data_IF_109434479868
#
_entry.id   IF_109434479868
#
_cell.length_a   1.000
_cell.length_b   1.000
_cell.length_c   1.000
_cell.angle_alpha   90.00
_cell.angle_beta   90.00
_cell.angle_gamma   90.00
#
_symmetry.space_group_name_H-M   'P 1'
#
loop_
_entity.id
_entity.type
_entity.pdbx_description
1 polymer ?
#
# COMPACT_ATOMS: atom_id res chain seq x y z
N UNK A 1 -4.55 -8.71 -9.61
CA UNK A 1 -5.34 -8.02 -8.90
C UNK A 1 -6.52 -8.86 -8.15
N UNK A 2 -6.38 -9.04 -7.00
CA UNK A 2 -7.46 -9.69 -6.78
C UNK A 2 -8.64 -9.34 -5.87
N UNK A 3 -9.68 -9.36 -6.39
CA UNK A 3 -10.95 -9.05 -5.99
C UNK A 3 -12.09 -9.91 -5.00
N UNK A 4 -12.72 -9.50 -3.83
CA UNK A 4 -13.72 -9.52 -3.40
C UNK A 4 -14.94 -9.29 -3.49
N UNK A 5 -15.86 -9.43 -3.16
CA UNK A 5 -17.42 -9.27 -2.90
C UNK A 5 -17.83 -9.42 -1.62
N UNK A 6 -17.82 -9.01 -0.45
CA UNK A 6 -18.46 -9.38 0.85
C UNK A 6 -19.89 -9.00 1.20
N UNK A 7 -20.63 -9.89 1.20
CA UNK A 7 -21.88 -9.26 1.06
C UNK A 7 -22.29 -9.12 2.66
N UNK A 8 -23.09 -8.10 2.59
CA UNK A 8 -23.72 -7.92 4.24
C UNK A 8 -24.18 -8.66 4.97
N UNK A 9 -24.59 -8.81 5.97
CA UNK A 9 -25.34 -10.26 6.54
C UNK A 9 -26.64 -10.03 6.44
N UNK A 10 -27.46 -9.26 5.73
CA UNK A 10 -28.56 -8.46 5.65
C UNK A 10 -28.80 -9.06 4.05
N UNK A 11 -28.03 -9.18 3.48
CA UNK A 11 -27.80 -9.33 2.31
C UNK A 11 -27.91 -7.93 1.21
N UNK A 12 -28.36 -6.64 1.38
CA UNK A 12 -29.02 -5.68 1.17
C UNK A 12 -27.62 -4.52 0.33
N UNK A 13 -26.68 -5.20 0.81
CA UNK A 13 -25.14 -4.52 0.62
C UNK A 13 -23.93 -5.75 0.38
N UNK A 14 -23.18 -4.69 -0.34
CA UNK A 14 -21.42 -5.75 -0.42
C UNK A 14 -20.49 -4.52 -0.42
N UNK A 15 -19.61 -5.20 0.33
CA UNK A 15 -18.05 -3.91 0.66
C UNK A 15 -17.40 -5.15 -1.25
N UNK A 16 -16.72 -4.28 -1.53
CA UNK A 16 -15.53 -4.72 -2.56
C UNK A 16 -14.50 -4.29 -2.26
N UNK A 17 -13.50 -5.89 -2.02
CA UNK A 17 -12.08 -5.50 -1.53
C UNK A 17 -10.81 -5.79 -3.04
N UNK A 18 -10.41 -4.57 -2.97
CA UNK A 18 -9.36 -4.88 -4.27
C UNK A 18 -7.93 -4.98 -3.13
N UNK A 19 -7.33 -5.86 -3.50
CA UNK A 19 -6.05 -6.62 -2.15
C UNK A 19 -5.03 -6.73 -3.80
N UNK A 20 -4.01 -6.40 -3.47
CA UNK A 20 -2.37 -6.84 -4.24
C UNK A 20 -1.42 -6.95 -3.20
N UNK A 21 -0.96 -8.35 -2.71
CA UNK A 21 0.00 -8.85 -1.99
C UNK A 21 1.68 -8.57 -2.31
N UNK A 22 1.45 -9.01 -3.63
CA UNK A 22 2.94 -9.13 -3.87
C UNK A 22 2.59 -8.56 -5.84
N UNK A 23 3.56 -7.77 -6.00
CA UNK A 23 4.12 -7.37 -6.81
C UNK A 23 5.30 -7.38 -7.59
N UNK A 24 5.94 -7.96 -8.70
CA UNK A 24 7.54 -8.27 -8.57
C UNK A 24 7.69 -7.45 -9.88
N UNK A 25 8.91 -6.73 -10.38
CA UNK A 25 9.87 -6.52 -11.33
C UNK A 25 8.74 -5.38 -12.73
N UNK A 26 8.12 -4.97 -12.24
CA UNK A 26 7.02 -4.46 -13.34
C UNK A 26 7.39 -3.14 -13.84
N UNK A 27 6.90 -2.67 -14.63
CA UNK A 27 6.66 -1.47 -15.13
C UNK A 27 5.68 -0.47 -14.22
N UNK A 28 6.34 -0.12 -13.40
CA UNK A 28 4.96 0.44 -12.55
C UNK A 28 4.22 1.57 -12.80
N UNK A 29 4.12 2.27 -14.13
CA UNK A 29 3.51 3.23 -14.99
C UNK A 29 2.63 2.62 -15.42
N UNK A 30 3.34 1.24 -16.04
CA UNK A 30 1.92 0.35 -16.72
C UNK A 30 0.99 -0.29 -15.82
N UNK A 31 1.71 -0.73 -14.81
CA UNK A 31 0.83 -1.52 -13.70
C UNK A 31 -0.15 -0.39 -12.95
N UNK A 32 0.23 0.59 -12.46
CA UNK A 32 -0.96 1.41 -11.63
C UNK A 32 -1.82 1.71 -13.03
N UNK A 33 -1.64 2.27 -13.89
CA UNK A 33 -2.62 2.61 -14.99
C UNK A 33 -3.60 1.50 -15.24
N UNK A 34 -3.01 0.46 -15.54
CA UNK A 34 -3.73 -0.76 -15.28
C UNK A 34 -4.35 -1.24 -14.54
N UNK A 35 -3.99 -1.40 -13.19
CA UNK A 35 -5.06 -1.46 -11.68
C UNK A 35 -5.75 -0.62 -11.73
N UNK A 36 -5.52 1.13 -12.18
CA UNK A 36 -6.42 1.82 -11.72
C UNK A 36 -7.79 1.71 -12.92
N UNK A 37 -7.16 1.25 -14.10
CA UNK A 37 -9.12 1.22 -14.88
C UNK A 37 -9.36 0.00 -14.63
N UNK A 38 -8.81 -1.14 -14.13
CA UNK A 38 -9.78 -2.37 -14.21
C UNK A 38 -10.30 -1.92 -12.72
N UNK A 39 -9.99 -1.68 -11.59
CA UNK A 39 -10.37 -1.15 -10.31
C UNK A 39 -11.68 -0.65 -10.77
N UNK A 40 -11.57 0.86 -11.66
CA UNK A 40 -12.41 2.01 -11.85
C UNK A 40 -13.44 1.29 -13.08
N UNK A 41 -13.72 0.14 -13.80
CA UNK A 41 -14.59 -0.26 -14.28
C UNK A 41 -15.01 -1.50 -13.19
N UNK A 42 -14.57 -2.07 -12.70
CA UNK A 42 -15.51 -3.32 -11.84
C UNK A 42 -16.28 -2.15 -10.37
N UNK A 43 -15.75 -1.14 -10.38
CA UNK A 43 -16.36 -0.19 -9.30
C UNK A 43 -17.62 0.10 -9.94
N UNK A 44 -17.77 1.22 -11.16
CA UNK A 44 -18.69 1.12 -12.18
C UNK A 44 -19.76 0.04 -12.11
N UNK A 45 -19.47 -0.82 -12.67
CA UNK A 45 -20.32 -2.58 -12.88
C UNK A 45 -21.15 -2.46 -11.60
N UNK A 46 -20.23 -2.33 -10.05
CA UNK A 46 -20.85 -2.82 -8.56
C UNK A 46 -22.16 -1.13 -8.66
N UNK A 47 -21.90 -0.14 -9.22
CA UNK A 47 -22.45 0.85 -8.50
C UNK A 47 -23.49 0.69 -9.37
N UNK A 48 -23.46 0.40 -10.66
CA UNK A 48 -24.73 0.63 -11.70
C UNK A 48 -25.28 -0.64 -11.45
N UNK A 49 -24.64 -2.30 -11.23
CA UNK A 49 -25.72 -3.04 -10.75
C UNK A 49 -26.33 -2.73 -9.48
N UNK A 50 -25.80 -2.36 -8.39
CA UNK A 50 -26.64 -1.73 -7.33
C UNK A 50 -27.64 -0.75 -7.59
N UNK A 51 -27.83 0.04 -8.46
CA UNK A 51 -29.29 0.83 -9.09
C UNK A 51 -30.08 0.12 -10.03
N UNK A 52 -28.97 -0.58 -11.21
CA UNK A 52 -30.22 -0.69 -12.23
C UNK A 52 -29.96 -2.09 -12.46
N UNK A 53 -29.93 -2.98 -12.34
CA UNK A 53 -29.32 -4.75 -12.00
C UNK A 53 -29.43 -5.19 -13.65
N UNK A 54 -30.74 -4.43 -14.19
CA UNK A 54 -31.50 -5.04 -15.46
C UNK A 54 -30.78 -4.84 -16.58
N UNK A 55 -30.35 -3.15 -16.18
CA UNK A 55 -29.54 -2.56 -17.32
C UNK A 55 -28.52 -2.98 -17.23
N UNK A 56 -27.96 -3.09 -16.25
CA UNK A 56 -26.18 -3.62 -16.12
C UNK A 56 -26.23 -4.38 -16.44
N UNK A 57 -26.94 -5.96 -16.49
CA UNK A 57 -26.82 -7.16 -17.23
C UNK A 57 -26.65 -6.57 -18.81
N UNK A 58 -27.23 -5.92 -19.70
CA UNK A 58 -27.37 -6.22 -20.96
C UNK A 58 -25.80 -5.18 -21.08
N UNK A 59 -24.85 -4.84 -20.47
CA UNK A 59 -23.93 -4.07 -20.46
C UNK A 59 -22.22 -4.99 -20.85
N UNK A 60 -21.72 -5.42 -21.52
CA UNK A 60 -20.58 -6.21 -21.66
C UNK A 60 -19.65 -5.25 -20.84
N UNK A 61 -18.32 -5.76 -20.69
CA UNK A 61 -17.02 -5.49 -20.23
C UNK A 61 -16.36 -4.15 -20.93
N UNK A 62 -16.92 -4.04 -21.97
CA UNK A 62 -15.80 -3.21 -22.66
C UNK A 62 -17.04 -1.87 -22.84
N UNK A 63 -18.40 -1.54 -22.20
CA UNK A 63 -18.97 -0.55 -21.81
C UNK A 63 -18.22 -0.08 -20.68
N UNK A 64 -18.28 -0.55 -19.26
CA UNK A 64 -17.31 -0.47 -18.33
C UNK A 64 -15.62 0.04 -18.48
N UNK A 65 -15.11 -0.25 -19.09
CA UNK A 65 -14.00 -0.28 -19.61
C UNK A 65 -13.35 1.33 -19.96
N UNK A 66 -14.44 1.59 -21.22
CA UNK A 66 -14.22 2.50 -21.90
C UNK A 66 -14.93 3.52 -21.04
N UNK A 67 -15.64 3.78 -20.00
CA UNK A 67 -16.09 4.84 -19.12
C UNK A 67 -15.36 4.99 -18.07
N UNK A 68 -14.23 4.03 -17.46
CA UNK A 68 -13.32 3.90 -16.51
C UNK A 68 -12.26 4.53 -17.83
N UNK A 69 -11.91 4.68 -18.85
CA UNK A 69 -10.70 5.25 -19.28
C UNK A 69 -11.24 7.12 -19.49
N UNK A 70 -12.53 7.24 -19.83
CA UNK A 70 -13.17 8.28 -19.66
C UNK A 70 -12.86 9.15 -18.60
N UNK A 71 -13.23 8.63 -17.31
CA UNK A 71 -13.02 8.97 -16.02
C UNK A 71 -11.74 9.11 -15.64
N UNK A 72 -10.47 8.79 -16.62
CA UNK A 72 -9.19 8.63 -15.80
C UNK A 72 -8.52 9.55 -16.32
N UNK A 73 -8.93 10.16 -17.85
CA UNK A 73 -8.16 11.83 -18.28
C UNK A 73 -7.77 12.41 -17.62
N UNK A 74 -6.90 12.68 -17.17
CA UNK A 74 -6.28 13.85 -16.59
C UNK A 74 -5.48 13.37 -15.03
N UNK A 75 -6.01 11.73 -14.67
CA UNK A 75 -5.85 11.27 -12.99
C UNK A 75 -4.42 11.29 -13.24
N UNK A 76 -3.59 10.62 -13.99
CA UNK A 76 -2.29 10.24 -13.97
C UNK A 76 -1.14 11.56 -14.19
N UNK A 77 -1.89 12.78 -14.92
CA UNK A 77 -1.40 13.81 -14.88
C UNK A 77 -0.53 14.47 -14.05
N UNK A 78 -1.59 14.26 -12.90
CA UNK A 78 -1.16 15.17 -11.30
C UNK A 78 0.40 14.22 -11.10
N UNK A 79 0.03 13.08 -11.25
CA UNK A 79 1.13 12.24 -10.27
C UNK A 79 2.84 12.74 -11.60
N UNK A 80 2.72 12.68 -12.48
CA UNK A 80 3.79 12.83 -13.88
C UNK A 80 4.33 13.98 -13.31
N UNK A 81 3.06 15.11 -13.20
CA UNK A 81 3.78 16.37 -13.16
C UNK A 81 4.35 17.07 -11.27
N UNK A 82 3.34 16.08 -10.16
CA UNK A 82 3.98 16.21 -9.17
C UNK A 82 5.51 16.21 -8.86
N UNK A 83 6.10 17.52 -8.61
CA UNK A 83 7.69 17.86 -8.41
C UNK A 83 8.16 16.97 -7.11
N UNK A 84 9.02 16.16 -7.44
CA UNK A 84 9.54 15.26 -6.38
C UNK A 84 10.81 15.99 -6.32
N UNK A 85 11.58 16.51 -4.65
CA UNK A 85 12.54 17.10 -4.24
C UNK A 85 14.14 16.40 -4.76
N UNK A 86 14.94 17.27 -5.25
CA UNK A 86 16.18 17.02 -6.00
C UNK A 86 16.73 15.75 -5.15
N UNK A 87 17.29 15.64 -3.88
CA UNK A 87 17.75 14.75 -2.76
C UNK A 87 17.03 13.21 -3.73
N UNK A 88 15.92 13.31 -3.57
CA UNK A 88 15.23 11.96 -3.84
C UNK A 88 15.20 11.22 -5.65
N UNK A 89 15.64 12.43 -6.45
CA UNK A 89 16.33 12.40 -7.57
C UNK A 89 17.88 11.82 -7.58
N UNK A 90 18.56 12.22 -6.99
CA UNK A 90 20.27 12.21 -6.42
C UNK A 90 20.18 10.56 -5.76
N UNK A 91 19.41 10.50 -4.81
CA UNK A 91 19.41 9.40 -4.30
C UNK A 91 19.08 8.04 -5.35
N UNK A 92 18.48 7.66 -6.59
CA UNK A 92 18.92 6.80 -7.80
C UNK A 92 19.68 6.67 -8.16
N UNK A 93 20.38 7.46 -7.52
CA UNK A 93 21.95 7.97 -8.99
C UNK A 93 23.01 7.47 -7.96
N UNK A 94 22.95 7.12 -6.41
CA UNK A 94 24.09 6.89 -5.57
C UNK A 94 23.59 5.68 -4.96
N UNK A 95 25.18 4.72 -5.24
CA UNK A 95 24.92 3.36 -4.28
C UNK A 95 25.87 3.67 -3.46
N UNK A 96 26.37 4.49 -2.76
CA UNK A 96 26.84 5.05 -1.55
C UNK A 96 25.88 5.28 -0.50
N UNK A 97 25.90 4.41 0.63
CA UNK A 97 25.34 4.54 1.94
C UNK A 97 25.63 5.90 2.46
N UNK A 98 26.25 6.42 2.85
CA UNK A 98 26.63 8.06 3.41
C UNK A 98 25.88 9.03 2.73
N UNK A 99 26.25 8.92 1.43
CA UNK A 99 25.29 9.87 0.12
C UNK A 99 24.22 9.35 0.45
N UNK A 100 23.24 8.12 0.46
CA UNK A 100 22.39 8.07 0.91
C UNK A 100 21.30 8.38 2.44
N UNK A 101 22.06 8.18 3.23
CA UNK A 101 21.93 8.73 4.41
C UNK A 101 21.64 10.30 4.78
N UNK A 102 23.14 10.89 3.48
CA UNK A 102 22.91 12.45 3.71
C UNK A 102 21.72 13.30 3.21
N UNK A 103 21.20 12.10 1.92
CA UNK A 103 20.22 13.13 0.88
C UNK A 103 18.66 12.64 1.57
N UNK A 104 18.79 11.70 2.04
CA UNK A 104 17.26 11.42 3.66
C UNK A 104 17.32 12.56 4.54
N UNK A 105 17.86 12.65 5.24
CA UNK A 105 17.98 13.57 6.41
C UNK A 105 17.05 15.21 6.51
N UNK A 106 15.93 14.43 7.03
CA UNK A 106 15.12 15.50 7.19
C UNK A 106 14.31 15.91 6.44
N UNK A 107 13.94 14.44 5.08
CA UNK A 107 13.16 14.67 4.17
C UNK A 107 11.60 14.17 4.76
N UNK A 108 10.69 14.77 3.87
CA UNK A 108 9.25 14.79 3.66
C UNK A 108 9.24 14.18 2.24
N UNK A 109 7.57 13.33 2.24
CA UNK A 109 7.27 12.57 0.78
C UNK A 109 5.75 12.83 1.46
N UNK A 110 4.60 13.43 0.27
CA UNK A 110 3.08 12.69 1.00
C UNK A 110 2.97 11.83 -0.29
N UNK A 111 1.54 11.11 -0.49
CA UNK A 111 1.43 9.87 -1.25
C UNK A 111 1.62 10.59 -2.53
N UNK A 112 1.25 11.67 -3.33
CA UNK A 112 1.79 12.18 -5.02
C UNK A 112 2.83 12.34 -5.19
N UNK A 113 3.98 12.67 -4.35
CA UNK A 113 4.82 12.82 -4.40
C UNK A 113 5.99 11.40 -4.13
N UNK A 114 4.87 10.12 -3.55
CA UNK A 114 5.26 9.00 -3.93
C UNK A 114 5.44 7.94 -5.25
N UNK A 115 3.88 8.82 -5.15
CA UNK A 115 3.76 8.19 -6.98
C UNK A 115 4.88 8.62 -7.82
N UNK A 116 4.81 9.74 -7.54
CA UNK A 116 5.43 10.80 -8.81
C UNK A 116 6.67 10.26 -8.70
N UNK A 117 7.41 9.59 -8.02
CA UNK A 117 9.19 9.46 -7.40
C UNK A 117 8.82 7.41 -7.85
N UNK A 118 7.85 6.93 -7.82
CA UNK A 118 7.64 5.18 -7.95
C UNK A 118 7.56 5.65 -9.81
N UNK A 119 6.96 6.74 -10.23
CA UNK A 119 6.84 6.84 -11.94
C UNK A 119 8.51 7.35 -12.83
N UNK A 120 8.74 8.61 -11.84
CA UNK A 120 9.84 8.86 -12.42
C UNK A 120 11.23 7.77 -11.86
N UNK A 121 11.36 6.69 -11.49
CA UNK A 121 12.17 6.12 -10.88
C UNK A 121 12.46 5.24 -12.37
N UNK A 122 11.54 4.81 -12.80
CA UNK A 122 11.13 4.08 -14.30
C UNK A 122 11.53 4.70 -15.20
N UNK A 123 10.66 5.54 -15.72
CA UNK A 123 11.01 6.68 -16.62
C UNK A 123 12.19 6.74 -17.03
N UNK A 124 13.00 7.67 -16.16
CA UNK A 124 13.93 8.60 -16.00
C UNK A 124 15.61 7.67 -16.13
N UNK A 125 15.25 6.43 -15.01
CA UNK A 125 16.25 5.88 -14.46
C UNK A 125 16.30 4.17 -15.12
N UNK A 126 14.86 3.86 -15.25
CA UNK A 126 14.87 2.54 -16.06
C UNK A 126 14.75 1.62 -14.65
N UNK A 127 14.28 1.71 -13.29
CA UNK A 127 14.19 0.95 -12.25
C UNK A 127 12.66 0.17 -12.38
N UNK A 128 12.66 -0.61 -12.15
CA UNK A 128 11.37 -1.64 -12.28
C UNK A 128 10.87 -1.56 -10.49
N UNK A 129 9.55 -1.72 -10.38
CA UNK A 129 9.22 -1.91 -9.37
C UNK A 129 8.55 -3.42 -8.77
N UNK A 130 8.56 -3.11 -7.58
CA UNK A 130 8.25 -4.23 -6.83
C UNK A 130 7.43 -3.67 -5.55
N UNK A 131 6.51 -4.37 -4.93
CA UNK A 131 5.57 -4.12 -4.01
C UNK A 131 5.22 -5.28 -3.41
N UNK A 132 5.33 -5.33 -1.83
CA UNK A 132 4.96 -6.65 -1.20
C UNK A 132 4.38 -5.86 0.10
N UNK A 133 3.10 -6.66 0.21
CA UNK A 133 2.31 -6.27 1.57
C UNK A 133 2.38 -7.72 2.30
N UNK A 134 2.79 -7.57 3.69
CA UNK A 134 2.97 -8.16 4.65
C UNK A 134 1.88 -7.90 6.04
N UNK A 135 1.41 -9.45 6.59
CA UNK A 135 0.53 -9.23 7.48
C UNK A 135 0.87 -10.42 8.26
N UNK A 136 1.36 -10.03 9.62
CA UNK A 136 1.49 -10.91 10.59
C UNK A 136 0.79 -10.49 11.82
N UNK A 137 -0.18 -11.68 11.99
CA UNK A 137 -1.19 -12.12 13.15
C UNK A 137 -0.14 -12.08 14.63
N UNK A 138 -1.09 -11.82 15.82
CA UNK A 138 -0.52 -12.03 17.14
C UNK A 138 -0.48 -13.46 17.18
N UNK A 139 0.31 -13.76 17.91
CA UNK A 139 0.76 -15.00 18.14
C UNK A 139 -0.49 -15.91 18.96
N UNK A 140 -0.36 -16.99 18.70
CA UNK A 140 -1.64 -17.92 19.40
C UNK A 140 -3.07 -17.89 18.66
N UNK A 141 -2.78 -17.09 17.61
CA UNK A 141 -4.33 -17.56 16.38
C UNK A 141 -3.76 -17.95 15.24
N UNK A 142 -2.88 -19.09 15.72
CA UNK A 142 -2.13 -20.03 14.43
C UNK A 142 -3.84 -20.71 13.80
N UNK A 143 -4.12 -21.14 12.45
CA UNK A 143 -4.88 -22.28 12.11
C UNK A 143 -6.27 -21.57 12.79
N UNK A 144 -6.55 -20.23 13.28
CA UNK A 144 -8.21 -19.91 13.49
C UNK A 144 -8.35 -19.10 12.20
N UNK A 145 -9.96 -19.45 12.46
CA UNK A 145 -10.60 -18.81 10.74
C UNK A 145 -10.78 -17.30 11.46
N UNK A 146 -10.17 -16.17 10.84
CA UNK A 146 -10.27 -14.74 10.42
C UNK A 146 -11.67 -14.58 9.82
N UNK A 147 -13.01 -13.73 9.93
CA UNK A 147 -14.02 -13.07 9.41
C UNK A 147 -13.45 -12.29 8.33
N UNK A 148 -14.39 -12.39 7.25
CA UNK A 148 -14.34 -11.88 5.78
C UNK A 148 -13.35 -10.29 6.14
N UNK A 149 -14.50 -9.97 6.73
CA UNK A 149 -14.53 -8.24 7.31
C UNK A 149 -14.43 -8.22 8.23
N UNK A 150 -13.85 -7.30 9.21
CA UNK A 150 -14.00 -6.52 10.65
C UNK A 150 -13.02 -5.67 10.93
N UNK A 151 -13.95 -4.70 11.64
CA UNK A 151 -13.50 -3.12 11.91
C UNK A 151 -14.01 -3.37 13.41
N UNK A 152 -12.95 -2.38 14.39
CA UNK A 152 -13.73 -1.69 15.61
C UNK A 152 -14.36 -0.59 15.11
N UNK A 153 -15.73 -0.39 15.44
CA UNK A 153 -16.96 1.14 15.90
C UNK A 153 -16.44 2.02 16.49
N UNK A 154 -16.75 3.01 16.67
CA UNK A 154 -16.98 4.43 17.47
C UNK A 154 -16.85 4.00 19.22
N UNK A 155 -18.37 3.23 19.19
CA UNK A 155 -18.33 2.64 20.53
C UNK A 155 -17.56 1.78 21.10
N UNK A 156 -16.14 1.28 20.09
CA UNK A 156 -15.11 0.21 20.72
C UNK A 156 -15.76 -1.56 20.60
N UNK A 157 -17.32 -1.13 19.90
CA UNK A 157 -17.23 -2.62 19.63
C UNK A 157 -17.07 -3.22 18.32
N UNK A 158 -16.98 -4.47 18.14
CA UNK A 158 -16.47 -5.22 16.77
C UNK A 158 -17.47 -5.24 16.18
N UNK A 159 -17.79 -4.85 14.69
CA UNK A 159 -18.31 -5.02 13.58
C UNK A 159 -17.72 -6.00 13.16
N UNK A 160 -18.13 -7.43 12.86
CA UNK A 160 -17.49 -8.46 11.77
C UNK A 160 -18.93 -9.32 10.98
N UNK A 161 -18.45 -9.63 9.38
CA UNK A 161 -18.84 -10.43 8.36
C UNK A 161 -18.34 -11.32 8.30
N UNK A 162 -18.98 -12.47 8.21
CA UNK A 162 -18.81 -14.19 7.79
C UNK A 162 -17.79 -14.82 9.47
N UNK A 163 -18.05 -16.31 9.08
CA UNK A 163 -17.57 -16.59 10.08
C UNK A 163 -15.92 -16.89 10.59
N UNK A 164 -16.21 -16.86 12.01
CA UNK A 164 -14.83 -16.70 12.73
C UNK A 164 -14.55 -17.62 14.02
N UNK A 165 -13.52 -18.34 14.12
CA UNK A 165 -13.06 -19.12 16.01
C UNK A 165 -13.05 -17.90 16.91
N UNK A 166 -13.15 -16.42 16.65
CA UNK A 166 -12.47 -15.50 17.33
C UNK A 166 -13.40 -14.78 17.96
N UNK A 167 -13.64 -14.29 19.18
CA UNK A 167 -13.97 -13.70 20.15
C UNK A 167 -13.90 -12.30 19.89
N UNK A 168 -14.75 -11.45 19.83
CA UNK A 168 -14.87 -9.46 19.77
C UNK A 168 -13.40 -9.37 20.39
N UNK A 169 -12.86 -10.25 21.66
CA UNK A 169 -11.55 -9.43 22.54
C UNK A 169 -10.44 -10.07 21.44
N UNK A 170 -10.66 -11.44 21.31
CA UNK A 170 -9.37 -11.81 19.77
C UNK A 170 -9.31 -10.91 18.66
N UNK A 171 -10.47 -10.43 18.56
CA UNK A 171 -10.51 -9.35 16.61
C UNK A 171 -10.04 -8.45 17.43
N UNK A 172 -10.47 -7.62 18.24
CA UNK A 172 -9.33 -6.49 18.84
C UNK A 172 -8.21 -6.78 18.96
N UNK A 173 -7.73 -7.39 19.83
CA UNK A 173 -6.37 -7.58 19.76
C UNK A 173 -5.51 -7.83 18.03
N UNK A 174 -6.41 -8.51 17.38
CA UNK A 174 -5.87 -8.39 15.96
C UNK A 174 -5.69 -6.98 15.06
N UNK A 175 -6.69 -6.41 15.40
CA UNK A 175 -6.77 -5.05 14.86
C UNK A 175 -5.48 -4.47 15.44
N UNK A 176 -5.19 -4.33 16.62
CA UNK A 176 -4.27 -3.49 17.44
C UNK A 176 -2.91 -3.79 17.75
N UNK A 177 -2.94 -4.90 17.27
CA UNK A 177 -1.49 -5.51 17.53
C UNK A 177 -1.12 -6.53 16.35
N UNK A 178 -1.79 -6.55 15.13
CA UNK A 178 -1.43 -7.11 13.84
C UNK A 178 -0.10 -6.36 13.51
N UNK A 179 1.07 -6.79 12.97
CA UNK A 179 2.25 -6.26 12.04
C UNK A 179 2.06 -6.55 10.87
N UNK A 180 1.17 -5.40 10.03
CA UNK A 180 0.80 -4.62 8.60
C UNK A 180 2.64 -4.08 8.17
N UNK A 181 3.27 -4.54 7.04
CA UNK A 181 4.26 -3.37 6.04
C UNK A 181 3.83 -4.01 5.10
N UNK A 182 3.96 -1.95 3.88
CA UNK A 182 4.26 -2.44 3.02
C UNK A 182 5.23 -1.45 2.49
N UNK A 183 6.03 -2.52 1.50
CA UNK A 183 7.15 -2.33 0.69
C UNK A 183 7.23 -1.78 -0.12
N UNK A 184 7.95 -0.56 -0.57
CA UNK A 184 7.98 -0.21 -1.87
C UNK A 184 9.23 -0.41 -2.71
N UNK A 185 9.57 -1.34 -3.45
CA UNK A 185 11.32 -1.64 -4.18
C UNK A 185 11.35 -1.00 -5.55
N UNK A 186 12.43 -0.14 -5.66
CA UNK A 186 13.11 0.53 -7.33
C UNK A 186 14.32 -0.52 -6.84
N UNK A 187 14.19 -1.16 -7.91
CA UNK A 187 15.03 -2.40 -8.58
C UNK A 187 15.80 -2.12 -9.49
N UNK A 188 17.05 -1.94 -10.22
CA UNK A 188 18.23 -1.80 -11.12
C UNK A 188 18.96 -2.87 -11.33
N UNK A 189 19.07 -3.89 -11.66
CA UNK A 189 20.40 -5.04 -11.62
C UNK A 189 20.41 -5.63 -10.19
N UNK A 190 21.94 -5.39 -9.59
CA UNK A 190 21.95 -5.36 -8.11
C UNK A 190 21.57 -4.61 -7.25
N UNK A 191 21.43 -3.60 -8.09
CA UNK A 191 21.12 -2.19 -6.83
C UNK A 191 19.46 -2.25 -6.42
N UNK A 192 19.25 -2.13 -5.37
CA UNK A 192 17.86 -1.68 -4.99
C UNK A 192 17.51 -0.71 -3.92
N UNK A 193 16.78 0.02 -3.78
CA UNK A 193 16.00 0.79 -2.97
C UNK A 193 14.62 0.74 -2.35
N UNK A 194 14.62 0.60 -1.02
CA UNK A 194 12.99 0.35 -0.42
C UNK A 194 12.94 1.24 0.84
N UNK A 195 11.35 2.00 0.05
CA UNK A 195 10.47 3.28 1.09
C UNK A 195 10.09 1.57 1.75
N UNK A 196 9.44 1.93 2.82
CA UNK A 196 8.54 0.86 3.96
C UNK A 196 7.82 1.58 4.80
N UNK A 197 6.78 1.31 5.00
CA UNK A 197 5.75 1.63 6.20
C UNK A 197 5.02 0.99 6.85
N UNK A 198 4.68 0.90 8.04
CA UNK A 198 4.05 -0.02 9.15
C UNK A 198 2.73 0.22 9.69
N UNK A 199 1.89 0.01 9.35
CA UNK A 199 0.57 -0.01 10.28
C UNK A 199 0.74 1.33 11.55
N UNK A 200 1.88 1.02 12.46
CA UNK A 200 2.63 1.52 13.07
C UNK A 200 2.89 3.05 13.41
N UNK A 201 3.78 2.57 12.35
CA UNK A 201 4.25 4.37 12.01
C UNK A 201 3.34 5.30 11.48
N UNK A 202 2.31 4.68 10.28
CA UNK A 202 1.47 5.48 9.73
C UNK A 202 0.37 6.05 11.05
N UNK A 203 0.04 4.76 12.43
CA UNK A 203 -0.77 5.18 13.17
C UNK A 203 -0.51 5.97 14.67
N UNK A 204 1.04 6.38 14.76
CA UNK A 204 1.54 7.69 15.30
C UNK A 204 1.93 6.41 16.81
N UNK A 205 1.87 5.38 16.70
CA UNK A 205 2.35 4.02 17.63
C UNK A 205 4.02 4.08 17.28
N UNK A 206 5.02 4.49 16.78
CA UNK A 206 6.11 4.26 16.86
C UNK A 206 6.94 5.76 17.18
N UNK A 207 8.10 5.60 18.02
CA UNK A 207 8.80 6.67 18.50
C UNK A 207 9.30 7.57 17.53
N UNK A 208 9.01 8.11 16.61
CA UNK A 208 9.34 9.44 15.72
C UNK A 208 8.48 10.88 15.68
N UNK A 209 9.25 11.88 16.05
CA UNK A 209 8.89 13.39 16.51
C UNK A 209 7.42 12.75 17.34
N UNK A 210 6.99 12.57 18.25
CA UNK A 210 6.13 12.45 18.95
C UNK A 210 4.54 11.82 18.39
N UNK A 211 4.76 10.82 17.42
CA UNK A 211 3.86 9.94 16.24
C UNK A 211 3.74 10.44 15.60
N UNK A 212 4.69 11.11 14.61
CA UNK A 212 4.63 11.52 13.12
C UNK A 212 4.39 10.51 12.22
N UNK A 213 3.48 10.17 11.22
CA UNK A 213 3.27 8.84 10.55
C UNK A 213 4.65 9.11 9.29
N UNK A 214 5.34 8.61 9.16
CA UNK A 214 6.73 8.32 8.53
C UNK A 214 7.32 6.83 7.77
N UNK A 215 8.00 7.14 6.80
CA UNK A 215 8.32 5.79 6.11
C UNK A 215 9.60 5.57 6.72
N UNK A 216 10.11 4.56 6.33
CA UNK A 216 11.46 3.69 7.01
C UNK A 216 12.17 3.77 5.68
N UNK A 217 13.22 3.26 5.59
CA UNK A 217 13.99 3.39 4.74
C UNK A 217 15.11 2.40 4.72
N UNK A 218 15.23 1.82 3.44
CA UNK A 218 17.05 0.74 3.32
C UNK A 218 17.22 0.26 1.88
N UNK A 219 18.30 0.04 1.57
CA UNK A 219 19.16 -0.05 -0.12
C UNK A 219 19.86 -1.66 0.40
N UNK A 220 19.98 -1.53 -0.80
CA UNK A 220 21.60 -2.64 -0.58
C UNK A 220 22.72 -2.34 -0.68
N UNK A 221 22.64 -0.90 -0.02
CA UNK A 221 24.16 -0.44 0.54
C UNK A 221 24.45 -0.49 1.82
N UNK A 222 23.43 -1.39 2.54
CA UNK A 222 23.40 -0.89 4.04
C UNK A 222 23.91 -2.75 3.90
N UNK A 223 23.84 -3.01 2.82
CA UNK A 223 24.97 -4.73 2.79
C UNK A 223 23.86 -5.86 3.62
N UNK A 224 22.90 -5.79 3.10
CA UNK A 224 21.89 -6.99 2.83
C UNK A 224 21.46 -7.13 1.65
N UNK A 225 21.16 -8.70 1.38
CA UNK A 225 20.41 -8.72 0.32
C UNK A 225 18.73 -8.64 0.55
N UNK A 226 18.32 -8.24 -0.73
CA UNK A 226 16.62 -8.01 -0.48
C UNK A 226 16.11 -9.49 -0.50
N UNK A 227 16.65 -10.59 -0.49
CA UNK A 227 15.59 -12.18 -0.22
C UNK A 227 15.45 -11.95 1.90
N UNK A 228 17.29 -11.55 2.13
CA UNK A 228 17.05 -11.63 3.46
C UNK A 228 16.13 -10.50 4.20
N UNK A 229 16.25 -9.21 3.23
CA UNK A 229 15.23 -8.37 3.86
C UNK A 229 13.37 -8.75 4.05
N UNK A 230 13.30 -8.94 2.48
CA UNK A 230 12.03 -9.65 2.49
C UNK A 230 11.72 -10.87 3.60
N UNK A 231 12.65 -11.69 4.14
CA UNK A 231 12.39 -12.16 5.14
C UNK A 231 12.35 -12.06 6.04
N UNK A 232 13.04 -10.95 6.83
CA UNK A 232 12.84 -10.20 7.85
C UNK A 232 11.76 -9.86 7.90
N UNK A 233 11.19 -8.94 7.13
CA UNK A 233 9.83 -8.19 6.91
C UNK A 233 8.71 -9.09 6.85
N UNK A 234 8.51 -10.28 6.34
CA UNK A 234 7.65 -11.44 6.66
C UNK A 234 7.60 -12.07 7.85
N UNK A 235 8.33 -12.13 8.33
CA UNK A 235 8.62 -12.51 9.89
C UNK A 235 8.20 -11.51 11.05
N UNK A 236 8.14 -10.05 10.29
CA UNK A 236 7.59 -9.10 11.49
C UNK A 236 8.93 -8.30 12.35
N UNK A 237 10.20 -9.63 11.59
CA UNK A 237 11.46 -8.92 12.57
C UNK A 237 12.72 -8.41 11.79
N UNK A 238 11.65 -7.09 10.52
CA UNK A 238 12.34 -6.32 9.88
C UNK A 238 13.55 -5.42 10.46
N UNK A 239 14.23 -5.39 9.51
CA UNK A 239 15.87 -4.84 9.68
C UNK A 239 15.58 -3.09 9.37
N UNK A 240 15.80 -2.13 10.76
CA UNK A 240 15.34 -0.96 10.39
C UNK A 240 16.74 -0.15 10.85
N UNK A 241 16.64 1.14 9.92
CA UNK A 241 17.89 1.94 9.52
C UNK A 241 17.48 3.00 10.62
N UNK A 242 18.15 4.39 11.20
CA UNK A 242 17.98 5.84 11.44
C UNK A 242 17.46 6.55 10.55
N UNK A 243 17.21 5.95 9.26
CA UNK A 243 16.51 7.08 8.20
C UNK A 243 14.97 6.87 8.58
N UNK A 244 14.22 7.98 8.64
CA UNK A 244 13.05 8.35 8.84
C UNK A 244 12.81 9.11 7.79
N UNK A 245 11.36 9.41 7.42
CA UNK A 245 11.02 10.49 6.01
C UNK A 245 9.57 10.38 6.34
N UNK A 246 9.28 12.01 6.93
CA UNK A 246 7.97 12.32 7.37
C UNK A 246 7.25 12.15 5.96
N UNK A 247 5.75 11.64 6.68
CA UNK A 247 5.14 10.78 5.67
C UNK A 247 3.83 12.23 6.07
N UNK A 248 3.48 13.35 4.77
CA UNK A 248 2.65 14.28 4.84
C UNK A 248 1.25 14.30 4.23
N UNK A 249 0.10 14.68 5.13
CA UNK A 249 -0.72 14.53 4.40
C UNK A 249 -1.94 13.20 4.80
N UNK A 250 -1.47 12.23 5.01
CA UNK A 250 -1.51 10.78 5.63
C UNK A 250 -1.26 10.32 6.86
N UNK A 251 -2.26 9.54 7.48
CA UNK A 251 -2.17 9.15 9.00
C UNK A 251 -2.05 10.09 9.78
N UNK A 252 -1.58 9.60 11.24
CA UNK A 252 -1.33 10.39 11.85
C UNK A 252 -0.34 11.61 12.32
N UNK A 253 -0.88 12.91 11.92
CA UNK A 253 0.22 14.18 12.05
C UNK A 253 0.27 14.71 13.33
N UNK A 254 1.11 15.14 13.75
CA UNK A 254 1.51 15.75 15.00
C UNK A 254 1.27 17.32 14.61
N UNK A 255 0.66 17.89 14.89
CA UNK A 255 0.21 19.53 15.11
C UNK A 255 1.41 20.60 15.45
#
# INVERSE_FOLDING_TARGET
MNTEKIFDENGRGFTRVFSTDKVELVNPVKYYKTFELEKRAISLRDLLYAKYPFLTSQLDDNFFVKKAEEMLVGFFEKFEQTKVHDNFIQLLKTTRKKDQETLLKGMTLNPDELMSLIFKSYNDFGFLYSKYLFENLPNGLEGKKLPKLFHIKEDGTIHKVGETDLTDGELKNVIEHRKVIVSHFFEKDDFWHCFFLTYNSIGGKENWKNGQAHFHYISSSFGISKADFIESVRTGKYKSTSIHIDLLDYGNQTE
#
